data_IF_684372906838
#
_entry.id   IF_684372906838
#
_cell.length_a   1.000
_cell.length_b   1.000
_cell.length_c   1.000
_cell.angle_alpha   90.00
_cell.angle_beta   90.00
_cell.angle_gamma   90.00
#
_symmetry.space_group_name_H-M   'P 1'
#
loop_
_entity.id
_entity.type
_entity.pdbx_description
1 polymer ?
#
# COMPACT_ATOMS: atom_id res chain seq x y z
N UNK A 1 1.64 7.59 30.25
CA UNK A 1 0.94 8.47 28.88
C UNK A 1 2.25 8.78 28.13
N UNK A 2 3.51 9.47 28.61
CA UNK A 2 4.80 10.04 27.63
C UNK A 2 5.23 8.84 27.17
N UNK A 3 5.09 7.21 27.44
CA UNK A 3 5.82 6.13 26.70
C UNK A 3 4.88 5.64 25.57
N UNK A 4 3.33 5.91 25.52
CA UNK A 4 2.82 5.73 24.40
C UNK A 4 2.92 6.80 23.24
N UNK A 5 3.48 8.46 23.77
CA UNK A 5 3.30 9.10 23.08
C UNK A 5 4.86 8.98 22.33
N UNK A 6 5.81 9.02 23.28
CA UNK A 6 6.71 8.79 22.18
C UNK A 6 6.88 7.66 21.63
N UNK A 7 6.47 6.44 21.81
CA UNK A 7 6.15 5.24 20.91
C UNK A 7 5.73 5.76 19.23
N UNK A 8 4.59 6.10 19.44
CA UNK A 8 3.86 6.77 18.45
C UNK A 8 4.79 7.28 17.40
N UNK A 9 5.11 8.54 18.22
CA UNK A 9 6.12 9.35 17.36
C UNK A 9 7.26 9.32 16.49
N UNK A 10 8.04 8.18 17.22
CA UNK A 10 8.55 7.27 16.74
C UNK A 10 8.48 6.10 15.67
N UNK A 11 7.40 5.46 15.88
CA UNK A 11 6.71 5.01 14.58
C UNK A 11 6.23 5.79 13.47
N UNK A 12 5.49 7.03 13.39
CA UNK A 12 5.39 8.06 13.03
C UNK A 12 6.59 8.84 11.99
N UNK A 13 7.60 8.83 12.65
CA UNK A 13 8.73 8.82 11.96
C UNK A 13 9.52 7.87 11.28
N UNK A 14 9.27 7.07 11.53
CA UNK A 14 9.96 5.79 10.67
C UNK A 14 9.11 5.39 9.80
N UNK A 15 7.65 5.45 9.78
CA UNK A 15 6.39 5.82 8.16
C UNK A 15 6.97 6.33 7.65
N UNK A 16 6.84 7.62 7.70
CA UNK A 16 7.51 8.84 6.98
C UNK A 16 8.82 8.64 6.11
N UNK A 17 10.00 7.92 6.77
CA UNK A 17 10.82 7.79 5.78
C UNK A 17 10.66 7.06 4.92
N UNK A 18 9.73 5.93 5.30
CA UNK A 18 9.78 4.91 4.69
C UNK A 18 8.82 5.10 3.52
N UNK A 19 7.45 5.82 3.64
CA UNK A 19 7.30 6.25 2.29
C UNK A 19 7.96 7.37 1.29
N UNK A 20 8.90 7.94 1.86
CA UNK A 20 9.84 8.82 0.82
C UNK A 20 10.98 7.63 0.45
N UNK A 21 11.33 6.32 0.98
CA UNK A 21 12.10 5.75 0.83
C UNK A 21 11.38 4.70 -0.50
N UNK A 22 10.27 4.37 -0.24
CA UNK A 22 9.31 3.58 -1.45
C UNK A 22 8.72 4.38 -2.17
N UNK A 23 8.54 5.63 -2.68
CA UNK A 23 8.78 6.53 -3.61
C UNK A 23 9.85 6.66 -4.23
N UNK A 24 11.37 6.88 -3.59
CA UNK A 24 12.09 6.68 -4.30
C UNK A 24 12.49 5.61 -5.37
N UNK A 25 12.36 4.04 -4.59
CA UNK A 25 12.29 3.25 -5.29
C UNK A 25 11.88 2.47 -6.01
N UNK A 26 10.00 3.16 -6.03
CA UNK A 26 9.27 2.66 -7.51
C UNK A 26 9.66 4.10 -8.42
N UNK A 27 10.00 5.39 -8.32
CA UNK A 27 10.87 6.28 -9.19
C UNK A 27 11.81 5.09 -10.11
N UNK A 28 12.81 4.83 -9.23
CA UNK A 28 14.28 4.36 -9.77
C UNK A 28 13.97 2.76 -10.61
N UNK A 29 13.39 2.29 -10.05
CA UNK A 29 12.73 0.78 -10.65
C UNK A 29 11.39 0.98 -11.58
N UNK A 30 10.72 1.84 -11.79
CA UNK A 30 9.88 1.93 -12.99
C UNK A 30 8.44 1.45 -12.51
N UNK A 31 8.71 1.00 -11.16
CA UNK A 31 7.33 0.05 -10.57
C UNK A 31 6.53 1.18 -11.21
N UNK A 32 5.33 0.52 -11.77
CA UNK A 32 4.08 1.48 -12.17
C UNK A 32 3.15 0.59 -11.70
N UNK A 33 1.66 1.32 -11.27
CA UNK A 33 0.11 0.80 -11.02
C UNK A 33 -0.50 0.99 -12.29
N UNK A 34 -0.62 -0.29 -12.94
CA UNK A 34 -1.65 -0.63 -13.81
C UNK A 34 -3.22 -0.43 -13.67
N UNK A 35 -4.06 0.42 -14.52
CA UNK A 35 -5.29 0.52 -14.51
C UNK A 35 -6.17 -0.43 -14.42
N UNK A 36 -5.65 -1.97 -15.16
CA UNK A 36 -6.41 -2.99 -14.50
C UNK A 36 -6.00 -3.71 -12.96
N UNK A 37 -4.71 -3.30 -12.33
CA UNK A 37 -4.43 -3.39 -11.34
C UNK A 37 -5.17 -2.63 -10.06
N UNK A 38 -5.61 -1.52 -10.59
CA UNK A 38 -6.38 -0.67 -9.46
C UNK A 38 -7.93 -1.00 -9.99
N UNK A 39 -8.25 -1.45 -11.21
CA UNK A 39 -9.98 -1.75 -11.75
C UNK A 39 -10.40 -3.67 -10.84
N UNK A 40 -8.85 -4.54 -10.10
CA UNK A 40 -9.39 -5.45 -9.52
C UNK A 40 -9.48 -5.07 -7.97
N UNK A 41 -8.55 -4.13 -8.03
CA UNK A 41 -8.67 -3.83 -6.52
C UNK A 41 -9.98 -3.24 -5.93
N UNK A 42 -10.50 -2.75 -6.67
CA UNK A 42 -11.56 -1.51 -6.64
C UNK A 42 -12.97 -2.69 -6.64
N UNK A 43 -12.94 -3.71 -7.49
CA UNK A 43 -13.75 -5.28 -7.47
C UNK A 43 -13.63 -5.77 -6.33
N UNK A 44 -12.28 -6.21 -6.19
CA UNK A 44 -12.48 -6.79 -4.46
C UNK A 44 -12.56 -6.27 -3.61
N UNK A 45 -12.71 -4.87 -3.47
CA UNK A 45 -12.89 -4.23 -2.50
C UNK A 45 -14.82 -3.92 -1.71
N UNK A 46 -15.19 -3.74 -3.07
CA UNK A 46 -16.38 -3.53 -3.29
C UNK A 46 -17.47 -5.42 -2.79
N UNK A 47 -16.50 -5.70 -3.53
CA UNK A 47 -16.92 -7.38 -3.01
C UNK A 47 -16.89 -7.79 -1.82
N UNK A 48 -16.00 -7.63 -1.05
CA UNK A 48 -15.47 -7.98 -0.04
C UNK A 48 -16.84 -6.76 1.32
N UNK A 49 -16.64 -5.73 1.07
CA UNK A 49 -18.08 -4.79 1.63
C UNK A 49 -19.49 -5.21 0.91
N UNK A 50 -19.60 -6.14 0.48
CA UNK A 50 -20.44 -6.25 -0.81
C UNK A 50 -21.88 -4.90 -1.32
N UNK A 51 -20.66 -3.98 -1.65
CA UNK A 51 -21.26 -2.96 -2.37
C UNK A 51 -21.41 -2.81 -3.58
N UNK A 52 -22.10 -2.61 -4.51
CA UNK A 52 -22.06 -2.86 -5.97
C UNK A 52 -21.15 -2.09 -6.63
N UNK A 53 -20.50 -2.44 -7.66
CA UNK A 53 -18.79 -2.31 -7.94
C UNK A 53 -19.39 -0.99 -8.59
N UNK A 54 -20.29 -0.18 -9.57
CA UNK A 54 -20.72 0.73 -10.01
C UNK A 54 -20.76 2.18 -8.52
N UNK A 55 -21.53 1.30 -7.44
CA UNK A 55 -21.92 2.60 -6.75
C UNK A 55 -20.39 2.54 -5.73
N UNK A 56 -19.76 1.86 -5.62
CA UNK A 56 -18.16 2.06 -5.47
C UNK A 56 -17.34 2.76 -5.68
N UNK A 57 -16.93 2.62 -7.25
CA UNK A 57 -16.64 3.73 -8.40
C UNK A 57 -17.42 5.31 -7.91
N UNK A 58 -18.05 5.28 -7.89
CA UNK A 58 -19.10 6.66 -7.64
C UNK A 58 -18.30 7.34 -6.74
N UNK A 59 -18.62 6.76 -5.75
CA UNK A 59 -18.12 7.08 -4.15
C UNK A 59 -16.62 7.51 -4.07
N UNK A 60 -15.78 6.64 -4.99
CA UNK A 60 -14.12 6.71 -4.95
C UNK A 60 -13.83 8.01 -5.58
N UNK A 61 -15.09 8.45 -7.06
CA UNK A 61 -14.45 9.81 -7.77
C UNK A 61 -14.69 10.62 -6.79
N UNK A 62 -15.84 10.77 -6.22
CA UNK A 62 -16.35 11.93 -5.31
C UNK A 62 -15.68 12.26 -4.09
N UNK A 63 -14.83 11.12 -3.64
CA UNK A 63 -13.51 11.19 -2.89
C UNK A 63 -12.28 11.66 -3.08
N UNK A 64 -12.02 12.00 -4.46
CA UNK A 64 -10.33 10.90 -5.15
C UNK A 64 -10.03 10.32 -4.03
N UNK A 65 -10.86 8.85 -4.43
CA UNK A 65 -10.25 7.63 -3.22
C UNK A 65 -9.25 6.76 -4.48
N UNK A 66 -9.29 7.18 -5.64
CA UNK A 66 -8.45 6.18 -6.73
C UNK A 66 -6.72 6.40 -6.28
N UNK A 67 -6.87 7.95 -5.97
CA UNK A 67 -4.94 7.74 -5.13
C UNK A 67 -4.50 6.88 -4.27
N UNK A 68 -5.61 6.73 -3.18
CA UNK A 68 -5.26 5.81 -2.05
C UNK A 68 -5.15 4.42 -2.38
N UNK A 69 -5.93 3.88 -3.40
CA UNK A 69 -5.79 2.53 -4.26
C UNK A 69 -4.96 2.67 -5.10
N UNK A 70 -4.43 3.50 -5.82
CA UNK A 70 -3.03 3.26 -6.20
C UNK A 70 -1.38 3.19 -5.18
N UNK A 71 -1.66 4.74 -4.10
CA UNK A 71 -0.38 4.60 -3.36
C UNK A 71 -0.54 3.21 -2.80
N UNK A 72 -1.30 2.58 -1.69
CA UNK A 72 -1.63 1.35 -2.17
C UNK A 72 -0.84 -0.07 -2.41
N UNK A 73 -1.54 0.13 -3.72
CA UNK A 73 -0.80 -0.80 -4.92
C UNK A 73 0.26 -0.64 -5.02
N UNK A 74 1.16 0.61 -5.40
CA UNK A 74 2.21 0.70 -5.48
C UNK A 74 3.56 0.56 -4.38
N UNK A 75 2.77 0.88 -3.21
CA UNK A 75 3.50 0.75 -1.90
C UNK A 75 3.64 -0.98 -2.26
N UNK A 76 2.55 -1.84 -1.99
CA UNK A 76 2.44 -3.60 -1.61
C UNK A 76 4.08 -3.87 -3.17
N UNK A 77 3.62 -3.83 -4.44
CA UNK A 77 4.71 -3.44 -5.05
C UNK A 77 6.10 -3.53 -4.74
N UNK A 78 6.58 -1.80 -4.17
CA UNK A 78 7.85 -2.00 -3.58
C UNK A 78 8.24 -2.77 -2.71
N UNK A 79 7.11 -3.43 -1.64
CA UNK A 79 7.11 -4.17 -0.94
C UNK A 79 7.51 -5.43 -1.51
N UNK A 80 7.10 -6.42 -2.40
CA UNK A 80 7.39 -6.90 -3.14
C UNK A 80 8.79 -7.31 -4.00
N UNK A 81 8.69 -5.79 -4.54
CA UNK A 81 10.26 -6.02 -5.18
C UNK A 81 11.25 -6.21 -4.05
N UNK A 82 11.20 -5.48 -2.83
CA UNK A 82 12.28 -5.39 -1.75
C UNK A 82 12.45 -7.19 -1.32
N UNK A 83 11.30 -7.26 -0.94
CA UNK A 83 11.32 -9.07 -0.68
C UNK A 83 12.02 -10.01 -1.99
N UNK A 84 11.79 -9.82 -3.14
CA UNK A 84 12.38 -10.77 -4.44
C UNK A 84 14.11 -10.57 -4.89
N UNK A 85 14.37 -9.62 -3.54
CA UNK A 85 16.04 -8.94 -3.55
C UNK A 85 16.60 -9.39 -2.38
N UNK A 86 15.68 -9.67 -1.06
CA UNK A 86 16.23 -9.92 0.01
C UNK A 86 16.53 -11.29 -0.14
N UNK A 87 17.68 -11.09 1.13
CA UNK A 87 18.41 -12.41 1.61
C UNK A 87 17.57 -12.76 2.37
N UNK A 88 16.73 -14.06 2.33
CA UNK A 88 15.64 -14.78 3.19
C UNK A 88 16.64 -15.86 4.08
N UNK A 89 15.93 -15.86 5.20
CA UNK A 89 16.45 -17.27 6.29
C UNK A 89 15.34 -17.71 6.58
N UNK A 90 15.12 -19.52 6.35
CA UNK A 90 14.04 -19.63 6.54
C UNK A 90 14.06 -20.43 7.84
N UNK A 91 13.59 -20.34 8.80
CA UNK A 91 13.56 -20.88 10.33
C UNK A 91 12.56 -21.79 10.33
N UNK A 92 13.01 -23.07 10.92
CA UNK A 92 12.23 -24.67 10.72
C UNK A 92 10.97 -24.08 11.61
N UNK A 93 9.63 -24.88 11.52
CA UNK A 93 8.84 -24.28 12.47
C UNK A 93 9.33 -25.27 13.99
N UNK A 94 8.72 -25.07 15.13
CA UNK A 94 9.59 -25.18 16.26
C UNK A 94 8.08 -26.60 16.77
#
# INVERSE_FOLDING_TARGET
>A
KDAIYSAAAANAKDRVKFEFLARKIAEKEDIKVSQEEILRRVQTIAAMNQIPVEKFVKDLQKRNGFVEIYDQLAHEKVLEFLENNAKVETIPAA
#
